data_IF_663960532526
#
_entry.id   IF_663960532526
#
_cell.length_a   1.000
_cell.length_b   1.000
_cell.length_c   1.000
_cell.angle_alpha   90.00
_cell.angle_beta   90.00
_cell.angle_gamma   90.00
#
_symmetry.space_group_name_H-M   'P 1'
#
loop_
_entity.id
_entity.type
_entity.pdbx_description
1 polymer ?
#
# COMPACT_ATOMS: atom_id res chain seq x y z
N UNK A 1 -86.16 -63.02 65.67
CA UNK A 1 -86.71 -64.08 64.44
C UNK A 1 -85.80 -64.58 64.09
N UNK A 2 -86.06 -66.16 64.56
CA UNK A 2 -84.98 -67.29 64.49
C UNK A 2 -85.06 -67.66 63.04
N UNK A 3 -84.27 -68.26 62.29
CA UNK A 3 -83.94 -68.56 61.14
C UNK A 3 -84.81 -69.83 60.65
N UNK A 4 -85.79 -70.57 59.94
CA UNK A 4 -86.22 -71.37 59.91
C UNK A 4 -85.24 -72.71 59.91
N UNK A 5 -85.33 -73.68 60.64
CA UNK A 5 -84.14 -75.12 60.25
C UNK A 5 -84.34 -75.39 59.27
N UNK A 6 -82.68 -75.47 58.38
CA UNK A 6 -82.49 -76.30 56.93
C UNK A 6 -83.03 -77.60 57.32
N UNK A 7 -83.33 -78.04 55.53
CA UNK A 7 -83.74 -79.38 56.08
C UNK A 7 -82.21 -80.42 55.22
N UNK A 8 -81.80 -81.56 55.56
CA UNK A 8 -80.96 -82.52 55.32
C UNK A 8 -80.42 -81.87 53.98
N UNK A 9 -81.45 -81.86 52.84
CA UNK A 9 -81.25 -81.73 51.71
C UNK A 9 -80.64 -80.63 51.22
N UNK A 10 -80.83 -79.56 52.25
CA UNK A 10 -80.60 -78.16 52.10
C UNK A 10 -79.50 -78.06 52.47
N UNK A 11 -78.68 -78.50 53.43
CA UNK A 11 -77.31 -78.62 54.28
C UNK A 11 -76.52 -79.11 53.67
N UNK A 12 -77.04 -80.24 52.35
CA UNK A 12 -76.00 -80.54 51.92
C UNK A 12 -75.75 -80.21 50.40
N UNK A 13 -76.74 -79.22 49.57
CA UNK A 13 -76.73 -78.74 48.79
C UNK A 13 -75.62 -76.87 49.21
N UNK A 14 -76.02 -76.56 50.22
CA UNK A 14 -75.34 -75.43 50.90
C UNK A 14 -73.58 -75.67 50.53
N UNK A 15 -73.51 -76.67 51.47
CA UNK A 15 -72.07 -77.39 51.85
C UNK A 15 -71.41 -77.77 50.48
N UNK A 16 -72.14 -78.37 49.17
CA UNK A 16 -71.39 -78.61 48.04
C UNK A 16 -71.46 -76.90 47.16
N UNK A 17 -72.00 -76.57 47.23
CA UNK A 17 -71.49 -74.64 46.47
C UNK A 17 -70.85 -74.14 47.50
N UNK A 18 -70.81 -73.95 48.66
CA UNK A 18 -69.51 -73.78 49.60
C UNK A 18 -68.18 -74.15 48.96
N UNK A 19 -68.47 -75.50 48.88
CA UNK A 19 -66.71 -76.20 48.37
C UNK A 19 -66.83 -75.97 46.99
N UNK A 20 -68.00 -75.91 45.86
CA UNK A 20 -67.12 -75.32 44.87
C UNK A 20 -67.10 -73.79 44.94
N UNK A 21 -67.38 -73.30 45.29
CA UNK A 21 -67.09 -71.79 45.74
C UNK A 21 -65.03 -71.75 45.84
N UNK A 22 -64.91 -72.65 47.07
CA UNK A 22 -63.75 -72.40 47.71
C UNK A 22 -62.89 -73.24 46.16
N UNK A 23 -62.94 -74.12 45.96
CA UNK A 23 -62.24 -74.50 44.44
C UNK A 23 -62.10 -73.70 43.36
N UNK A 24 -63.04 -73.04 43.23
CA UNK A 24 -63.36 -71.78 42.21
C UNK A 24 -61.94 -70.88 42.85
N UNK A 25 -62.52 -70.34 43.84
CA UNK A 25 -61.13 -69.10 44.15
C UNK A 25 -59.76 -69.52 44.76
N UNK A 26 -59.53 -71.17 44.56
CA UNK A 26 -57.93 -71.62 44.73
C UNK A 26 -57.56 -71.35 43.52
N UNK A 27 -58.72 -71.94 42.13
CA UNK A 27 -58.21 -71.41 41.21
C UNK A 27 -57.57 -70.51 40.73
N UNK A 28 -58.45 -69.43 40.93
CA UNK A 28 -58.79 -68.37 40.40
C UNK A 28 -57.04 -67.08 41.13
N UNK A 29 -56.57 -68.29 42.42
CA UNK A 29 -55.65 -67.64 42.91
C UNK A 29 -54.31 -68.26 42.55
N UNK A 30 -54.70 -69.44 41.87
CA UNK A 30 -53.44 -69.84 41.39
C UNK A 30 -53.11 -69.64 39.53
N UNK A 31 -54.07 -68.96 39.18
CA UNK A 31 -54.11 -68.93 37.61
C UNK A 31 -53.00 -67.40 37.48
N UNK A 32 -51.97 -68.05 36.34
CA UNK A 32 -51.08 -67.23 36.10
C UNK A 32 -51.69 -66.02 35.35
N UNK A 33 -50.88 -64.82 35.26
CA UNK A 33 -51.42 -63.73 34.62
C UNK A 33 -50.57 -63.99 33.37
N UNK A 34 -52.23 -63.93 31.96
CA UNK A 34 -51.39 -64.16 30.62
C UNK A 34 -50.90 -62.79 30.25
N UNK A 35 -51.15 -61.44 30.87
CA UNK A 35 -49.82 -60.85 30.25
C UNK A 35 -49.06 -60.29 31.32
N UNK A 36 -47.89 -60.03 31.14
CA UNK A 36 -46.80 -59.31 32.39
C UNK A 36 -47.42 -57.68 32.77
N UNK A 37 -48.06 -57.35 33.66
CA UNK A 37 -48.01 -56.29 34.24
C UNK A 37 -47.16 -55.48 35.22
N UNK A 38 -45.91 -56.53 34.94
CA UNK A 38 -44.67 -56.00 36.02
C UNK A 38 -43.89 -54.90 35.50
N UNK A 39 -43.69 -53.70 36.18
CA UNK A 39 -42.84 -52.50 35.68
C UNK A 39 -41.69 -53.20 34.98
N UNK A 40 -41.31 -52.93 33.55
CA UNK A 40 -40.01 -52.93 33.07
C UNK A 40 -38.81 -52.18 33.70
N UNK A 41 -37.76 -52.97 34.25
CA UNK A 41 -36.67 -52.91 34.86
C UNK A 41 -36.19 -51.71 34.12
N UNK A 42 -36.05 -50.38 35.31
CA UNK A 42 -35.88 -49.06 34.85
C UNK A 42 -34.74 -49.34 34.12
N UNK A 43 -34.71 -49.03 33.33
CA UNK A 43 -32.85 -48.54 32.74
C UNK A 43 -32.60 -47.17 33.08
N UNK A 44 -32.71 -46.71 34.44
CA UNK A 44 -32.16 -46.03 35.01
C UNK A 44 -30.55 -46.08 34.53
N UNK A 45 -30.32 -45.67 33.48
CA UNK A 45 -29.04 -45.31 33.00
C UNK A 45 -28.17 -45.82 34.44
N UNK A 46 -27.40 -46.83 33.79
CA UNK A 46 -26.49 -47.21 34.93
C UNK A 46 -24.87 -46.82 33.86
N UNK A 47 -24.71 -45.34 34.81
CA UNK A 47 -23.46 -44.73 34.39
C UNK A 47 -22.39 -45.67 35.22
N UNK A 48 -21.97 -46.68 34.19
CA UNK A 48 -20.43 -47.53 34.88
C UNK A 48 -19.64 -46.54 35.23
N UNK A 49 -19.70 -46.42 36.55
CA UNK A 49 -18.90 -45.48 37.57
C UNK A 49 -17.37 -46.10 37.47
N UNK A 50 -16.49 -46.33 36.82
CA UNK A 50 -15.35 -46.53 36.68
C UNK A 50 -14.70 -47.06 35.14
N UNK A 51 -15.84 -46.32 34.36
CA UNK A 51 -15.27 -45.67 32.40
C UNK A 51 -14.88 -44.42 32.35
N UNK A 52 -14.28 -43.79 33.91
CA UNK A 52 -13.68 -42.46 33.14
C UNK A 52 -12.20 -43.26 32.73
N UNK A 53 -12.22 -43.88 31.01
CA UNK A 53 -10.50 -43.98 30.91
C UNK A 53 -9.79 -42.80 31.30
N UNK A 54 -8.57 -42.95 31.77
CA UNK A 54 -8.34 -41.70 32.04
C UNK A 54 -7.42 -41.44 30.70
N UNK A 55 -7.89 -40.89 29.92
CA UNK A 55 -7.48 -40.20 28.89
C UNK A 55 -6.51 -38.50 29.56
N UNK A 56 -5.62 -39.47 29.86
CA UNK A 56 -4.59 -38.08 30.05
C UNK A 56 -4.14 -37.60 28.80
N UNK A 57 -4.06 -38.13 27.97
CA UNK A 57 -4.15 -36.67 26.35
C UNK A 57 -5.36 -35.66 26.23
N UNK A 58 -6.64 -36.77 26.85
CA UNK A 58 -8.15 -35.42 26.65
C UNK A 58 -7.22 -34.21 27.68
N UNK A 59 -7.30 -34.64 29.16
CA UNK A 59 -7.09 -33.66 30.47
C UNK A 59 -5.35 -33.02 29.38
N UNK A 60 -4.52 -33.35 29.27
CA UNK A 60 -3.23 -32.50 28.97
C UNK A 60 -3.84 -31.42 27.69
N UNK A 61 -4.97 -31.60 26.63
CA UNK A 61 -5.52 -31.04 25.74
C UNK A 61 -5.72 -29.79 26.27
N UNK A 62 -6.99 -30.40 27.11
CA UNK A 62 -7.77 -29.48 27.89
C UNK A 62 -7.11 -28.46 28.86
N UNK A 63 -5.99 -28.90 29.14
CA UNK A 63 -5.20 -28.11 30.60
C UNK A 63 -4.45 -26.91 29.43
N UNK A 64 -3.70 -27.25 28.34
CA UNK A 64 -3.07 -26.98 27.33
C UNK A 64 -4.13 -25.74 26.90
N UNK A 65 -5.22 -25.68 26.23
CA UNK A 65 -5.91 -25.10 25.92
C UNK A 65 -6.70 -23.78 26.58
N UNK A 66 -6.89 -24.27 28.06
CA UNK A 66 -7.33 -23.41 29.11
C UNK A 66 -5.63 -22.46 29.41
N UNK A 67 -4.74 -22.83 29.60
CA UNK A 67 -3.70 -22.37 29.81
C UNK A 67 -3.42 -21.07 28.61
N UNK A 68 -3.65 -21.65 27.16
CA UNK A 68 -3.69 -20.52 25.70
C UNK A 68 -4.82 -19.40 26.06
N UNK A 69 -6.17 -20.20 26.56
CA UNK A 69 -7.52 -19.16 26.77
C UNK A 69 -6.93 -18.07 27.68
N UNK A 70 -6.31 -18.59 28.68
CA UNK A 70 -5.72 -17.30 30.21
C UNK A 70 -4.99 -16.56 29.74
N UNK A 71 -4.06 -17.22 28.53
CA UNK A 71 -2.67 -15.97 28.48
C UNK A 71 -3.68 -14.95 26.75
N UNK A 72 -4.37 -15.49 26.39
CA UNK A 72 -5.11 -14.73 24.95
C UNK A 72 -5.64 -13.37 26.38
N UNK A 73 -6.55 -13.62 27.59
CA UNK A 73 -7.29 -12.90 28.22
C UNK A 73 -6.69 -11.88 28.80
N UNK A 74 -5.32 -12.76 29.45
CA UNK A 74 -4.74 -11.66 29.84
C UNK A 74 -4.19 -10.41 28.97
N UNK A 75 -4.17 -10.93 27.65
CA UNK A 75 -3.04 -10.20 26.79
C UNK A 75 -4.68 -9.30 26.42
N UNK A 76 -5.67 -9.28 25.99
CA UNK A 76 -6.86 -8.85 25.99
C UNK A 76 -7.07 -7.70 27.03
N UNK A 77 -7.11 -7.89 28.15
CA UNK A 77 -7.02 -7.29 29.33
C UNK A 77 -6.36 -6.11 30.00
N UNK A 78 -4.94 -6.77 29.24
CA UNK A 78 -4.13 -5.73 29.02
C UNK A 78 -3.90 -4.79 28.61
N UNK A 79 -4.16 -5.35 26.88
CA UNK A 79 -4.64 -3.87 26.11
C UNK A 79 -6.00 -3.24 25.90
N UNK A 80 -6.66 -3.61 26.82
CA UNK A 80 -8.31 -3.13 27.26
C UNK A 80 -9.23 -3.13 25.61
N UNK A 81 -8.45 -4.29 24.89
CA UNK A 81 -9.43 -4.47 23.44
C UNK A 81 -8.69 -3.44 22.16
N UNK A 82 -7.42 -2.95 22.75
CA UNK A 82 -6.69 -2.15 21.97
C UNK A 82 -6.04 -3.07 20.11
N UNK A 83 -7.05 -2.78 19.30
CA UNK A 83 -6.93 -3.55 18.02
C UNK A 83 -5.92 -3.03 17.11
N UNK A 84 -4.64 -3.45 17.07
CA UNK A 84 -3.51 -2.93 15.86
C UNK A 84 -4.48 -2.37 14.42
N UNK A 85 -5.47 -2.30 14.37
CA UNK A 85 -6.60 -1.04 13.75
C UNK A 85 -6.62 0.08 14.67
N UNK A 86 -6.18 0.38 15.43
CA UNK A 86 -6.49 2.00 16.03
C UNK A 86 -6.07 2.90 15.22
N UNK A 87 -7.56 3.45 13.77
CA UNK A 87 -6.62 4.19 13.54
C UNK A 87 -5.57 5.15 13.82
N UNK A 88 -4.45 5.54 12.79
CA UNK A 88 -3.30 6.12 13.72
C UNK A 88 -3.10 8.00 13.87
N UNK A 89 -4.48 8.14 13.83
CA UNK A 89 -4.83 9.72 14.38
C UNK A 89 -5.42 9.92 15.66
N UNK A 90 -6.01 8.99 16.32
CA UNK A 90 -6.43 8.63 17.52
C UNK A 90 -5.06 8.84 18.70
N UNK A 91 -4.19 9.22 18.08
CA UNK A 91 -3.09 8.96 19.04
C UNK A 91 -2.99 10.54 19.40
N UNK A 92 -3.41 11.14 20.17
CA UNK A 92 -3.40 12.88 20.71
C UNK A 92 -1.92 12.83 20.90
N UNK A 93 -0.71 12.46 21.12
CA UNK A 93 0.05 12.35 21.45
C UNK A 93 1.47 12.56 19.39
N UNK A 94 0.95 11.71 18.86
CA UNK A 94 1.38 11.69 17.19
C UNK A 94 1.36 12.94 16.41
N UNK A 95 0.25 14.02 16.85
CA UNK A 95 -0.01 15.19 16.33
C UNK A 95 1.67 16.25 16.67
N UNK A 96 1.77 16.16 18.24
CA UNK A 96 2.87 16.74 18.74
C UNK A 96 4.05 16.63 18.36
N UNK A 97 3.63 15.29 18.52
CA UNK A 97 6.03 14.38 17.83
C UNK A 97 5.60 14.80 16.09
N UNK A 98 5.03 15.11 15.12
CA UNK A 98 5.03 15.56 13.99
C UNK A 98 5.35 17.03 14.02
N UNK A 99 4.90 17.68 14.57
CA UNK A 99 4.64 19.38 14.56
C UNK A 99 6.37 19.35 15.09
N UNK A 100 6.72 18.71 16.00
CA UNK A 100 8.05 19.16 16.80
C UNK A 100 9.37 18.29 15.74
N UNK A 101 8.68 17.21 15.22
CA UNK A 101 9.78 16.76 14.15
C UNK A 101 9.91 17.96 13.25
N UNK A 102 8.99 18.33 12.75
CA UNK A 102 8.87 19.22 10.83
C UNK A 102 9.20 20.41 11.98
N UNK A 103 9.36 21.24 13.17
CA UNK A 103 9.94 22.20 13.82
C UNK A 103 11.29 22.09 13.42
N UNK A 104 11.98 20.89 13.91
CA UNK A 104 13.43 20.38 14.27
C UNK A 104 13.93 20.18 12.78
N UNK A 105 13.24 19.71 12.03
CA UNK A 105 13.68 19.45 10.35
C UNK A 105 13.82 21.21 9.85
N UNK A 106 12.84 22.18 9.86
CA UNK A 106 12.80 23.35 9.67
C UNK A 106 13.76 23.87 9.72
N UNK A 107 14.09 23.88 11.46
CA UNK A 107 15.57 24.60 12.28
C UNK A 107 16.92 23.79 11.57
N UNK A 108 17.03 22.47 11.17
CA UNK A 108 18.05 22.22 10.25
C UNK A 108 18.16 22.96 9.02
N UNK A 109 16.99 23.08 7.98
CA UNK A 109 16.80 23.53 6.80
C UNK A 109 17.73 25.05 6.98
N UNK A 110 17.18 25.65 8.15
CA UNK A 110 17.64 27.50 7.40
C UNK A 110 18.65 27.58 8.42
N UNK A 111 19.29 26.75 9.27
CA UNK A 111 21.01 26.38 9.63
C UNK A 111 21.49 26.43 8.65
N UNK A 112 21.50 25.53 7.57
CA UNK A 112 22.56 24.86 6.18
C UNK A 112 22.10 26.21 5.28
N UNK A 113 20.58 26.50 5.17
CA UNK A 113 20.27 27.97 4.27
C UNK A 113 21.12 29.13 4.01
N UNK A 114 21.08 28.73 6.00
CA UNK A 114 22.85 29.96 6.43
C UNK A 114 24.17 29.92 5.96
N UNK A 115 24.18 29.05 5.86
CA UNK A 115 25.53 28.20 5.84
C UNK A 115 25.91 28.66 4.07
N UNK A 116 24.76 28.03 3.55
CA UNK A 116 24.40 28.59 2.03
C UNK A 116 25.21 30.12 1.69
N UNK A 117 23.94 30.30 2.21
CA UNK A 117 24.14 32.30 2.20
C UNK A 117 25.79 32.75 2.43
N UNK A 118 25.75 32.33 3.59
CA UNK A 118 27.39 32.89 3.55
C UNK A 118 28.67 32.11 3.18
N UNK A 119 28.61 31.12 2.45
CA UNK A 119 29.37 30.99 1.11
C UNK A 119 29.41 31.24 -0.03
N UNK A 120 27.94 31.79 -0.38
CA UNK A 120 27.73 32.68 -1.68
C UNK A 120 28.03 34.23 -1.47
N UNK A 121 27.79 34.48 -0.91
CA UNK A 121 28.54 35.91 -0.21
C UNK A 121 29.71 36.10 0.22
N UNK A 122 30.68 35.09 0.57
CA UNK A 122 32.13 35.11 0.83
C UNK A 122 32.96 34.54 -0.19
N UNK A 123 32.12 33.91 -1.70
CA UNK A 123 32.55 33.52 -2.76
C UNK A 123 32.89 34.54 -3.30
N UNK A 124 34.28 34.56 -3.51
CA UNK A 124 35.41 35.75 -4.60
C UNK A 124 34.98 35.21 -5.89
N UNK A 125 34.45 36.78 -6.63
CA UNK A 125 34.30 36.53 -8.01
C UNK A 125 35.88 36.01 -8.77
N UNK A 126 35.28 34.57 -9.56
CA UNK A 126 36.91 34.37 -10.14
C UNK A 126 37.53 35.35 -11.38
N UNK A 127 36.69 36.40 -11.51
CA UNK A 127 37.15 37.32 -12.78
C UNK A 127 37.15 38.78 -12.00
N UNK A 128 37.81 39.75 -12.33
CA UNK A 128 38.03 40.65 -12.22
C UNK A 128 37.68 41.60 -13.31
N UNK A 129 36.03 42.34 -13.38
CA UNK A 129 35.99 43.26 -14.10
C UNK A 129 37.11 44.10 -14.71
N UNK A 130 37.31 44.89 -14.04
CA UNK A 130 38.61 46.19 -13.89
C UNK A 130 39.74 45.22 -14.23
N UNK A 131 40.11 44.43 -13.96
CA UNK A 131 40.98 43.36 -14.72
C UNK A 131 41.52 43.11 -15.44
N UNK A 132 40.16 42.88 -16.54
CA UNK A 132 39.54 42.38 -17.75
C UNK A 132 39.92 43.41 -18.43
N UNK A 133 39.30 44.36 -17.93
CA UNK A 133 38.99 46.21 -18.86
C UNK A 133 40.66 46.23 -19.18
N UNK A 134 41.61 45.99 -18.15
CA UNK A 134 43.24 47.05 -18.11
C UNK A 134 43.91 45.47 -19.15
N UNK A 135 43.57 44.56 -19.33
CA UNK A 135 43.92 43.36 -19.52
C UNK A 135 43.86 43.40 -21.28
N UNK A 136 42.46 43.50 -21.70
CA UNK A 136 42.21 44.17 -22.74
C UNK A 136 42.47 45.24 -23.69
N UNK A 137 42.75 45.99 -22.79
CA UNK A 137 43.37 47.66 -23.07
C UNK A 137 44.72 47.48 -23.64
N UNK A 138 45.51 46.60 -22.88
CA UNK A 138 47.06 46.86 -23.17
C UNK A 138 46.85 45.46 -24.56
N UNK A 139 45.93 44.06 -24.75
CA UNK A 139 45.85 43.36 -26.01
C UNK A 139 45.69 44.12 -26.80
N UNK A 140 44.53 45.17 -26.73
CA UNK A 140 44.74 46.17 -28.24
C UNK A 140 45.30 46.68 -28.40
N UNK A 141 46.48 47.44 -27.27
CA UNK A 141 47.67 47.73 -27.54
C UNK A 141 48.77 47.13 -28.64
N UNK A 142 48.64 45.65 -28.00
CA UNK A 142 49.72 44.54 -28.64
C UNK A 142 49.28 44.71 -30.01
N UNK A 143 47.47 43.73 -30.15
CA UNK A 143 46.91 43.98 -31.87
C UNK A 143 47.33 44.69 -32.50
N UNK A 144 47.72 45.89 -32.69
CA UNK A 144 47.52 47.37 -33.09
C UNK A 144 49.25 47.28 -33.79
N UNK A 145 50.17 47.14 -32.50
CA UNK A 145 51.46 46.91 -32.68
C UNK A 145 52.06 45.96 -33.89
N UNK A 146 51.44 44.65 -33.41
CA UNK A 146 51.56 43.73 -34.67
C UNK A 146 50.76 43.26 -35.92
N UNK A 147 49.80 44.24 -35.93
CA UNK A 147 48.86 44.27 -36.99
C UNK A 147 49.73 44.96 -38.53
N UNK A 148 49.82 44.09 -39.46
CA UNK A 148 50.63 44.42 -40.48
C UNK A 148 49.82 45.72 -41.56
N UNK A 149 47.81 45.88 -41.16
CA UNK A 149 46.72 46.87 -41.44
C UNK A 149 46.54 47.73 -40.59
N UNK A 150 45.98 48.69 -40.15
CA UNK A 150 45.11 49.66 -39.61
C UNK A 150 44.08 48.46 -38.53
N UNK A 151 44.86 48.54 -37.34
CA UNK A 151 43.75 47.62 -36.26
C UNK A 151 42.95 48.50 -36.13
N UNK A 152 41.75 47.86 -35.75
CA UNK A 152 40.43 48.51 -35.73
C UNK A 152 40.02 47.88 -34.29
N UNK A 153 39.67 48.35 -33.03
CA UNK A 153 38.95 47.30 -31.60
C UNK A 153 37.63 47.02 -32.02
N UNK A 154 36.70 45.94 -31.68
CA UNK A 154 36.29 45.44 -31.80
C UNK A 154 34.37 46.28 -31.42
N UNK A 155 34.97 47.04 -30.26
CA UNK A 155 33.81 47.61 -29.54
C UNK A 155 34.05 49.06 -29.99
N UNK A 156 34.68 49.35 -30.94
CA UNK A 156 34.67 50.73 -31.39
C UNK A 156 33.83 50.56 -32.56
N UNK A 157 33.57 48.95 -33.39
CA UNK A 157 32.49 49.34 -34.63
C UNK A 157 31.55 49.97 -34.83
N UNK A 158 31.98 51.42 -35.32
CA UNK A 158 30.58 52.29 -35.41
C UNK A 158 29.72 51.41 -36.55
N UNK A 159 28.38 51.47 -36.12
CA UNK A 159 27.67 50.66 -36.77
C UNK A 159 27.48 50.57 -38.43
N UNK A 160 27.95 50.14 -39.23
CA UNK A 160 28.56 49.69 -40.43
C UNK A 160 27.34 50.58 -40.91
N UNK A 161 27.30 51.75 -41.28
CA UNK A 161 26.22 52.43 -42.05
C UNK A 161 25.65 51.66 -42.86
N UNK A 162 24.27 51.00 -42.95
CA UNK A 162 24.11 50.22 -43.69
C UNK A 162 23.55 51.00 -45.34
N UNK A 163 25.02 50.54 -46.01
CA UNK A 163 25.55 51.14 -47.38
C UNK A 163 23.93 50.25 -47.88
N UNK A 164 23.34 51.30 -48.33
CA UNK A 164 21.76 50.62 -49.00
C UNK A 164 22.18 49.67 -50.00
N UNK A 165 21.41 48.83 -49.63
CA UNK A 165 21.74 47.57 -50.59
C UNK A 165 21.03 47.95 -52.03
N UNK A 166 21.70 48.49 -53.03
CA UNK A 166 21.47 48.46 -54.03
C UNK A 166 21.43 46.96 -55.03
N UNK A 167 19.86 47.08 -55.36
CA UNK A 167 19.54 45.49 -55.88
C UNK A 167 20.32 45.35 -57.20
N UNK A 168 21.30 44.19 -57.48
CA UNK A 168 21.93 43.86 -58.49
C UNK A 168 21.72 43.98 -59.97
N UNK A 169 20.09 43.86 -59.73
CA UNK A 169 19.45 44.03 -61.19
C UNK A 169 19.57 45.17 -62.00
N UNK A 170 20.17 46.23 -61.80
CA UNK A 170 20.34 47.03 -62.29
C UNK A 170 21.56 46.81 -63.29
N UNK A 171 22.42 46.71 -62.13
CA UNK A 171 24.11 46.98 -63.38
C UNK A 171 24.41 45.19 -64.18
N UNK A 172 23.20 44.53 -63.93
CA UNK A 172 23.42 43.51 -65.07
C UNK A 172 22.32 43.54 -66.34
N UNK A 173 21.70 45.07 -66.19
CA UNK A 173 21.28 45.88 -67.61
C UNK A 173 21.91 46.19 -68.33
N UNK A 174 23.25 47.06 -68.11
CA UNK A 174 24.16 47.73 -68.28
C UNK A 174 25.28 47.05 -69.17
N UNK A 175 25.85 45.84 -68.48
CA UNK A 175 26.08 44.37 -69.03
C UNK A 175 25.95 43.94 -70.56
N UNK A 176 24.72 43.65 -70.40
CA UNK A 176 23.92 43.36 -71.86
C UNK A 176 24.33 43.84 -72.91
N UNK A 177 24.25 45.10 -73.02
CA UNK A 177 24.61 45.94 -74.45
C UNK A 177 25.75 45.73 -75.21
N UNK A 178 27.18 45.18 -74.71
CA UNK A 178 28.21 45.17 -74.93
C UNK A 178 28.50 43.72 -74.77
N UNK A 179 28.66 43.13 -75.45
CA UNK A 179 29.70 42.37 -76.43
C UNK A 179 29.36 40.42 -76.55
N UNK A 180 29.57 40.53 -77.58
CA UNK A 180 29.34 38.97 -78.70
C UNK A 180 30.26 37.82 -78.52
N UNK A 181 28.80 37.06 -78.70
CA UNK A 181 29.65 35.17 -78.63
C UNK A 181 31.03 35.12 -78.64
N UNK A 182 31.50 34.04 -77.98
CA UNK A 182 32.25 33.07 -78.56
C UNK A 182 32.19 31.75 -77.47
N UNK A 183 32.00 30.61 -77.81
CA UNK A 183 31.96 29.45 -77.46
C UNK A 183 33.36 28.24 -76.93
N UNK A 184 32.60 27.23 -76.44
CA UNK A 184 33.48 26.00 -76.05
C UNK A 184 34.15 26.30 -74.61
N UNK A 185 34.09 25.23 -74.36
CA UNK A 185 33.22 23.86 -73.21
C UNK A 185 33.78 23.04 -72.80
N UNK A 186 33.15 22.30 -71.85
CA UNK A 186 33.92 21.13 -70.65
C UNK A 186 34.29 21.32 -69.63
N UNK A 187 34.84 20.85 -68.70
CA UNK A 187 34.32 19.81 -67.82
C UNK A 187 34.28 19.65 -66.55
N UNK A 188 33.30 18.67 -65.78
CA UNK A 188 33.61 17.75 -64.42
C UNK A 188 34.70 18.49 -63.31
N UNK A 189 34.24 18.33 -61.76
CA UNK A 189 34.36 17.57 -61.29
C UNK A 189 33.07 17.89 -60.06
N UNK A 190 31.97 16.94 -59.84
CA UNK A 190 31.27 17.91 -58.63
C UNK A 190 31.00 16.57 -57.82
N UNK A 191 31.03 15.84 -56.55
CA UNK A 191 30.66 15.12 -55.76
C UNK A 191 31.96 15.11 -54.95
N UNK A 192 31.50 14.50 -53.39
CA UNK A 192 30.08 14.46 -52.62
C UNK A 192 30.53 14.91 -51.23
N UNK A 193 29.99 16.31 -50.56
CA UNK A 193 30.18 16.55 -48.86
C UNK A 193 28.68 15.78 -48.65
N UNK A 194 28.62 15.00 -47.62
CA UNK A 194 27.63 14.45 -46.87
C UNK A 194 28.29 14.11 -45.70
N UNK A 195 27.87 14.09 -44.22
CA UNK A 195 26.44 14.82 -43.29
C UNK A 195 26.90 14.46 -42.07
N UNK A 196 26.71 15.40 -41.31
CA UNK A 196 26.53 15.20 -40.01
C UNK A 196 25.32 15.89 -39.60
N UNK A 197 24.50 14.86 -39.20
CA UNK A 197 22.96 15.40 -38.70
C UNK A 197 23.29 15.84 -36.96
N UNK A 198 22.34 16.94 -37.06
CA UNK A 198 22.65 17.71 -35.90
C UNK A 198 21.32 16.82 -34.53
N UNK A 199 21.55 16.43 -33.43
CA UNK A 199 20.94 16.50 -32.75
C UNK A 199 20.00 17.23 -32.07
N UNK A 200 18.83 17.25 -32.15
CA UNK A 200 17.55 18.11 -31.23
C UNK A 200 17.65 17.89 -30.01
N UNK A 201 18.04 18.66 -29.45
CA UNK A 201 17.35 18.72 -27.82
C UNK A 201 15.97 19.31 -27.48
N UNK A 202 14.78 18.28 -27.42
CA UNK A 202 13.66 18.72 -26.87
C UNK A 202 14.17 19.43 -25.22
N UNK A 203 13.93 20.56 -24.99
CA UNK A 203 13.64 21.20 -24.30
C UNK A 203 12.43 21.62 -23.54
N UNK A 204 11.54 21.03 -23.04
CA UNK A 204 10.43 21.07 -22.33
C UNK A 204 10.41 22.13 -21.30
N UNK A 205 9.59 23.43 -21.43
CA UNK A 205 9.94 24.70 -20.50
C UNK A 205 8.53 24.59 -20.02
N UNK A 206 8.35 24.08 -18.72
CA UNK A 206 6.90 23.94 -18.42
C UNK A 206 7.08 25.53 -16.97
N UNK A 207 6.70 26.53 -17.94
CA UNK A 207 6.59 28.22 -17.29
C UNK A 207 5.33 27.73 -17.19
N UNK A 208 4.96 27.13 -15.67
CA UNK A 208 3.80 27.53 -14.71
C UNK A 208 3.75 29.44 -14.31
N UNK A 209 3.02 30.30 -14.59
CA UNK A 209 2.85 31.72 -14.52
C UNK A 209 1.81 31.88 -13.73
N UNK A 210 1.80 32.15 -12.30
CA UNK A 210 1.28 33.07 -11.37
C UNK A 210 -0.37 32.36 -11.31
#
# INVERSE_FOLDING_TARGET
MTEPKKSGSQMTQEAMQQRAYQQHRERLANVKPSVDNKTPESAAYTRHVGRQKNNEKQFNQVEYENQVLVDRLVHIMSTKGGVDNSEPWRDKNKGVDSNRKRNNRQKEIDMENQRLLARLQNAKPTYSSQKMKSDRKKNETYASNISRYPYRPMDTAEPLEKEAYVPQASRKAERQQEQPHREEQHESESGSGEEYAQDDDDFESDEDTE
#
